data_IF_460445963437
#
_entry.id   IF_460445963437
#
_cell.length_a   1.000
_cell.length_b   1.000
_cell.length_c   1.000
_cell.angle_alpha   90.00
_cell.angle_beta   90.00
_cell.angle_gamma   90.00
#
_symmetry.space_group_name_H-M   'P 1'
#
loop_
_entity.id
_entity.type
_entity.pdbx_description
1 polymer ?
#
# COMPACT_ATOMS: atom_id res chain seq x y z
N UNK A 1 1.86 -15.14 -14.57
CA UNK A 1 3.62 -14.81 -14.27
C UNK A 1 3.75 -13.68 -14.45
N UNK A 2 4.05 -12.96 -13.50
CA UNK A 2 4.81 -11.30 -13.18
C UNK A 2 6.24 -11.53 -13.68
N UNK A 3 6.87 -12.07 -14.44
CA UNK A 3 8.31 -12.16 -14.72
C UNK A 3 8.63 -11.06 -15.53
N UNK A 4 9.35 -10.27 -15.05
CA UNK A 4 9.89 -8.56 -15.80
C UNK A 4 8.99 -7.65 -15.08
N UNK A 5 8.01 -8.24 -14.10
CA UNK A 5 6.99 -6.60 -13.72
C UNK A 5 7.97 -5.84 -12.16
N UNK A 6 7.71 -4.97 -12.73
CA UNK A 6 8.46 -3.96 -11.26
C UNK A 6 7.03 -3.44 -10.70
N UNK A 7 6.99 -3.71 -9.51
CA UNK A 7 5.67 -3.82 -8.53
C UNK A 7 6.05 -3.06 -7.39
N UNK A 8 5.15 -1.74 -6.73
CA UNK A 8 5.43 -1.23 -5.71
C UNK A 8 4.46 -1.81 -4.61
N UNK A 9 4.80 -2.06 -3.77
CA UNK A 9 4.00 -2.34 -2.49
C UNK A 9 4.08 -1.54 -1.67
N UNK A 10 2.89 -0.42 -1.36
CA UNK A 10 2.59 0.30 -0.12
C UNK A 10 1.97 0.03 1.02
N UNK A 11 2.88 -0.38 2.23
CA UNK A 11 2.10 -0.83 3.39
C UNK A 11 1.78 0.53 4.58
N UNK A 12 0.71 0.35 4.98
CA UNK A 12 -0.05 1.45 6.09
C UNK A 12 0.12 1.24 6.93
N UNK A 13 0.02 2.27 8.21
CA UNK A 13 -0.09 2.02 9.43
C UNK A 13 -1.46 1.12 10.14
N UNK A 14 -1.72 0.13 10.09
CA UNK A 14 -2.81 -0.82 10.64
C UNK A 14 -2.45 -2.06 11.01
N UNK A 15 -3.27 -2.97 12.10
CA UNK A 15 -2.74 -4.12 12.30
C UNK A 15 -2.89 -5.24 11.53
N UNK A 16 -3.36 -5.08 10.04
CA UNK A 16 -3.51 -5.67 8.84
C UNK A 16 -2.11 -5.82 8.23
N UNK A 17 -1.28 -4.51 8.52
CA UNK A 17 0.38 -4.94 8.00
C UNK A 17 0.99 -6.23 8.15
N UNK A 18 0.82 -6.89 8.95
CA UNK A 18 1.34 -8.26 8.86
C UNK A 18 0.80 -8.90 7.75
N UNK A 19 -0.48 -8.98 7.30
CA UNK A 19 -0.83 -9.45 5.98
C UNK A 19 -0.17 -8.77 4.57
N UNK A 20 0.58 -7.99 4.67
CA UNK A 20 1.25 -7.56 3.36
C UNK A 20 2.61 -8.27 2.94
N UNK A 21 3.57 -9.03 4.03
CA UNK A 21 4.65 -10.27 3.77
C UNK A 21 4.07 -11.22 3.25
N UNK A 22 2.47 -11.84 3.59
CA UNK A 22 2.11 -12.90 2.70
C UNK A 22 1.79 -12.28 0.59
N UNK A 23 1.71 -10.91 1.30
CA UNK A 23 1.49 -10.88 -0.33
C UNK A 23 2.72 -10.32 -0.95
N UNK A 24 3.47 -9.62 -0.16
CA UNK A 24 5.04 -9.26 -1.15
C UNK A 24 5.24 -11.02 -1.36
N UNK A 25 5.03 -11.88 -0.49
CA UNK A 25 5.60 -13.13 -0.78
C UNK A 25 4.95 -14.06 -2.27
N UNK A 26 3.66 -13.75 -2.13
CA UNK A 26 2.57 -14.48 -3.51
C UNK A 26 3.42 -13.75 -4.73
N UNK A 27 3.88 -12.35 -4.25
CA UNK A 27 4.18 -11.83 -5.40
C UNK A 27 5.56 -12.05 -6.20
N UNK A 28 6.53 -12.46 -4.68
CA UNK A 28 7.70 -13.03 -5.70
C UNK A 28 7.67 -13.97 -6.36
N UNK A 29 6.78 -15.16 -5.56
CA UNK A 29 6.44 -16.44 -6.60
C UNK A 29 5.85 -16.32 -7.74
N UNK A 30 5.31 -15.19 -7.86
CA UNK A 30 5.22 -14.80 -9.62
C UNK A 30 6.61 -14.20 -10.44
N UNK A 31 7.67 -14.04 -9.91
CA UNK A 31 8.64 -13.48 -10.65
C UNK A 31 8.06 -11.67 -10.36
N UNK A 32 7.66 -10.95 -9.77
CA UNK A 32 7.89 -9.56 -9.35
C UNK A 32 8.99 -9.15 -8.98
N UNK A 33 9.58 -8.27 -9.98
CA UNK A 33 9.95 -7.35 -8.40
C UNK A 33 9.84 -6.57 -8.10
N UNK A 34 9.19 -6.91 -6.67
CA UNK A 34 8.66 -6.48 -5.52
C UNK A 34 9.75 -5.00 -5.00
N UNK A 35 9.24 -3.48 -4.95
CA UNK A 35 9.79 -2.78 -4.16
C UNK A 35 8.96 -2.23 -2.99
N UNK A 36 9.27 -2.38 -2.04
CA UNK A 36 8.08 -2.20 -0.66
C UNK A 36 9.00 -0.50 -0.29
N UNK A 37 7.28 0.03 0.47
CA UNK A 37 7.11 0.90 0.86
C UNK A 37 6.35 1.49 2.10
N UNK A 38 6.92 1.58 2.70
CA UNK A 38 6.03 1.56 4.44
C UNK A 38 5.92 3.17 4.80
N UNK A 39 4.79 3.51 5.21
CA UNK A 39 4.90 4.41 6.16
C UNK A 39 5.40 4.42 7.31
N UNK A 40 5.49 5.66 8.31
CA UNK A 40 6.27 5.44 9.19
C UNK A 40 5.52 4.81 10.39
N UNK A 41 3.53 4.61 10.16
CA UNK A 41 2.92 4.01 11.07
C UNK A 41 2.45 2.50 11.25
N UNK A 42 3.60 2.02 9.81
CA UNK A 42 3.31 0.77 8.85
C UNK A 42 4.47 -0.01 10.33
N UNK A 43 5.86 1.20 10.33
CA UNK A 43 6.98 0.04 11.35
C UNK A 43 6.34 -0.37 12.68
N UNK A 44 5.49 0.77 13.07
CA UNK A 44 5.01 0.01 14.52
C UNK A 44 4.18 -1.17 14.63
N UNK A 45 3.66 -1.56 13.48
CA UNK A 45 3.48 -3.01 13.33
C UNK A 45 4.07 -4.21 12.88
N UNK A 46 5.07 -3.86 11.88
CA UNK A 46 6.22 -4.81 11.41
C UNK A 46 6.82 -3.90 10.57
N UNK A 47 8.35 -5.06 10.91
CA UNK A 47 9.79 -4.08 10.77
C UNK A 47 9.82 -4.09 9.21
N UNK A 48 10.65 -3.07 9.13
CA UNK A 48 10.99 -3.53 6.86
C UNK A 48 12.23 -4.49 6.96
N UNK A 49 12.76 -4.75 7.54
CA UNK A 49 13.48 -6.16 7.79
C UNK A 49 12.89 -7.76 7.28
N UNK A 50 11.87 -7.55 7.83
CA UNK A 50 10.59 -8.45 6.77
C UNK A 50 10.86 -8.46 5.44
N UNK A 51 10.49 -7.25 4.93
CA UNK A 51 9.71 -7.10 3.78
C UNK A 51 11.50 -7.37 2.96
N UNK A 52 12.39 -6.79 3.52
CA UNK A 52 13.93 -7.15 2.50
C UNK A 52 14.24 -8.14 2.26
N UNK A 53 13.66 -8.98 3.46
CA UNK A 53 14.14 -10.52 3.64
C UNK A 53 13.25 -11.27 2.27
N UNK A 54 12.03 -10.62 2.46
CA UNK A 54 11.02 -11.25 1.32
C UNK A 54 11.46 -11.33 0.19
N UNK A 55 11.68 -9.85 -0.36
CA UNK A 55 11.56 -8.98 -1.82
C UNK A 55 13.03 -9.20 -1.91
N UNK A 56 14.49 -9.33 -1.47
CA UNK A 56 15.64 -8.87 -1.63
C UNK A 56 15.85 -7.27 -1.91
N UNK A 57 15.17 -6.50 -1.66
CA UNK A 57 15.17 -5.02 -2.08
C UNK A 57 15.00 -4.25 -1.17
N UNK A 58 15.77 -3.00 -0.65
CA UNK A 58 15.40 -2.47 0.47
C UNK A 58 13.82 -1.96 0.82
N UNK A 59 13.39 -1.55 2.12
CA UNK A 59 11.94 -1.12 2.24
C UNK A 59 12.22 0.55 2.15
N UNK A 60 11.36 0.98 0.92
CA UNK A 60 11.64 2.47 1.38
C UNK A 60 11.05 2.87 2.62
N UNK A 61 11.24 3.82 3.60
CA UNK A 61 10.92 4.21 4.61
C UNK A 61 10.55 5.87 5.06
N UNK A 62 11.84 6.68 4.45
CA UNK A 62 11.87 7.94 4.10
C UNK A 62 12.85 8.34 2.90
N UNK A 63 11.82 9.75 2.54
CA UNK A 63 12.18 11.00 1.42
C UNK A 63 13.25 11.41 1.79
N UNK A 64 13.64 11.57 2.57
CA UNK A 64 15.42 11.97 2.98
C UNK A 64 16.51 11.11 3.49
N UNK A 65 16.08 10.03 3.31
CA UNK A 65 17.44 8.68 3.63
C UNK A 65 18.77 9.26 3.06
N UNK A 66 20.05 9.55 3.90
CA UNK A 66 20.78 10.31 3.23
C UNK A 66 21.85 9.12 2.36
N UNK A 67 21.66 7.76 2.83
CA UNK A 67 22.44 6.26 2.53
C UNK A 67 21.40 6.10 1.17
N UNK A 68 21.66 6.61 0.28
CA UNK A 68 21.68 6.51 -1.27
C UNK A 68 22.13 6.98 -2.22
N UNK A 69 22.47 6.73 -3.38
CA UNK A 69 23.23 6.94 -4.69
C UNK A 69 22.03 8.55 -5.26
N UNK A 70 22.89 9.45 -5.63
CA UNK A 70 21.90 11.16 -6.08
C UNK A 70 20.94 10.93 -7.12
N UNK A 71 20.36 9.55 -7.18
CA UNK A 71 18.93 9.47 -7.81
C UNK A 71 17.89 9.41 -6.75
N UNK A 72 17.02 10.29 -7.17
CA UNK A 72 15.42 10.83 -6.78
C UNK A 72 14.79 9.88 -6.91
N UNK A 73 14.94 8.61 -5.63
CA UNK A 73 14.67 7.56 -5.19
C UNK A 73 13.23 7.02 -5.62
N UNK A 74 12.33 7.87 -5.18
CA UNK A 74 10.75 7.78 -5.56
C UNK A 74 10.16 8.45 -7.10
N UNK A 75 10.97 9.26 -7.69
CA UNK A 75 10.65 9.66 -9.07
C UNK A 75 11.40 7.88 -9.99
N UNK A 76 12.20 7.64 -9.81
CA UNK A 76 12.86 6.65 -10.36
C UNK A 76 12.07 5.11 -10.58
N UNK A 77 11.59 4.68 -9.11
CA UNK A 77 10.27 3.93 -8.87
C UNK A 77 9.63 4.25 -9.31
N UNK A 78 8.89 5.66 -9.48
CA UNK A 78 7.44 6.01 -9.88
C UNK A 78 7.69 5.70 -11.86
N UNK A 79 8.76 5.74 -12.04
CA UNK A 79 9.01 5.41 -13.51
C UNK A 79 9.03 4.21 -14.16
N UNK A 80 9.28 3.11 -12.91
CA UNK A 80 9.83 1.78 -13.42
C UNK A 80 8.69 0.90 -13.43
N UNK A 81 7.94 1.56 -12.35
CA UNK A 81 6.86 0.89 -11.65
C UNK A 81 5.99 0.40 -12.82
N UNK A 82 5.93 -1.17 -12.96
CA UNK A 82 3.52 -1.69 -14.06
C UNK A 82 2.94 -1.59 -13.21
N UNK A 83 2.61 -1.60 -11.74
CA UNK A 83 1.77 -1.58 -11.24
C UNK A 83 1.91 -1.10 -9.59
N UNK A 84 1.31 -0.48 -8.89
CA UNK A 84 1.50 0.17 -7.91
C UNK A 84 0.10 -0.97 -6.66
N UNK A 85 0.87 -1.05 -5.56
CA UNK A 85 -0.58 -1.90 -4.70
C UNK A 85 -0.70 -1.42 -3.14
N UNK A 86 -1.59 -0.73 -3.09
CA UNK A 86 -1.44 -0.11 -1.52
C UNK A 86 -2.53 -1.77 -0.64
N UNK A 87 -2.07 -1.77 0.40
CA UNK A 87 -2.49 -3.12 1.26
C UNK A 87 -1.30 -3.24 1.96
N UNK A 88 -1.73 -2.83 3.67
CA UNK A 88 -3.46 -2.32 3.54
C UNK A 88 -3.25 -0.55 3.59
N UNK A 89 -4.25 -0.61 3.19
CA UNK A 89 -4.60 1.42 3.13
C UNK A 89 -5.73 1.56 3.81
N UNK A 90 -5.06 2.51 5.03
CA UNK A 90 -5.59 2.78 5.92
C UNK A 90 -6.82 4.26 5.66
N UNK A 91 -7.47 4.66 6.18
CA UNK A 91 -8.65 5.61 5.68
C UNK A 91 -7.60 6.93 5.86
N UNK A 92 -6.66 7.15 6.33
CA UNK A 92 -5.48 8.35 6.81
C UNK A 92 -4.78 8.10 5.42
N UNK A 93 -4.48 7.48 4.81
CA UNK A 93 -3.84 7.40 3.37
C UNK A 93 -5.11 7.57 2.33
N UNK A 94 -5.95 6.77 2.03
CA UNK A 94 -7.01 7.39 1.50
C UNK A 94 -7.07 8.60 1.25
N UNK A 95 -7.86 9.04 2.18
CA UNK A 95 -7.74 10.55 2.27
C UNK A 95 -6.42 11.33 1.73
N UNK A 96 -5.24 11.09 2.34
CA UNK A 96 -4.20 11.48 1.70
C UNK A 96 -4.02 11.80 0.00
N UNK A 97 -3.89 10.69 -0.70
CA UNK A 97 -4.16 10.27 -1.94
C UNK A 97 -5.49 10.20 -2.94
N UNK A 98 -6.59 10.66 -2.77
CA UNK A 98 -7.32 11.27 -3.13
C UNK A 98 -7.46 12.89 -2.89
N UNK A 99 -6.76 13.35 -2.19
CA UNK A 99 -6.38 14.99 -2.05
C UNK A 99 -4.82 15.42 -2.44
N UNK A 100 -3.96 14.17 -3.02
CA UNK A 100 -2.98 15.05 -3.33
C UNK A 100 -1.87 15.36 -2.73
N UNK A 101 -1.91 14.82 -1.48
CA UNK A 101 -0.88 15.05 -0.23
C UNK A 101 0.02 14.00 -0.01
N UNK A 102 1.35 14.37 -0.56
CA UNK A 102 2.70 13.89 -0.26
C UNK A 102 3.13 13.89 0.53
N UNK A 103 3.11 13.96 2.01
CA UNK A 103 3.99 14.36 2.93
C UNK A 103 5.06 13.00 3.22
N UNK A 104 4.66 11.58 2.93
CA UNK A 104 5.80 11.04 3.05
C UNK A 104 6.54 10.45 1.94
N UNK A 105 7.15 9.32 1.71
CA UNK A 105 7.49 8.47 0.71
C UNK A 105 6.46 7.93 0.15
N UNK A 106 5.78 6.78 0.80
CA UNK A 106 5.10 6.39 -0.10
C UNK A 106 3.62 7.53 -0.58
N UNK A 107 3.42 8.12 -0.14
CA UNK A 107 2.00 9.40 -1.09
C UNK A 107 3.27 9.84 -2.00
N UNK A 108 4.43 10.38 -2.04
CA UNK A 108 5.04 11.26 -3.03
C UNK A 108 5.19 10.33 -3.83
N UNK A 109 5.91 8.89 -3.99
CA UNK A 109 6.19 8.11 -4.90
C UNK A 109 4.83 8.18 -5.60
N UNK A 110 3.61 7.74 -4.81
CA UNK A 110 2.52 7.20 -5.71
C UNK A 110 1.77 8.81 -6.61
N UNK A 111 2.20 10.03 -5.97
CA UNK A 111 1.79 10.92 -7.14
C UNK A 111 2.42 11.29 -7.97
N UNK A 112 3.42 10.68 -7.87
CA UNK A 112 4.59 10.59 -9.36
C UNK A 112 4.33 9.25 -10.59
N UNK A 113 3.51 8.28 -10.20
CA UNK A 113 3.37 7.05 -10.33
C UNK A 113 2.09 7.29 -11.72
N UNK A 114 2.42 6.36 -12.71
CA UNK A 114 1.60 6.89 -13.87
C UNK A 114 1.26 5.01 -14.24
N UNK A 115 1.76 4.76 -13.30
CA UNK A 115 0.83 3.09 -13.80
C UNK A 115 -0.41 2.70 -13.14
N UNK A 116 -0.90 1.76 -13.64
CA UNK A 116 -2.11 1.36 -12.58
C UNK A 116 -1.87 1.35 -11.17
N UNK A 117 -2.70 1.29 -10.43
CA UNK A 117 -2.81 1.68 -9.06
C UNK A 117 -4.41 1.01 -8.25
N UNK A 118 -3.80 0.37 -7.70
CA UNK A 118 -4.84 -0.46 -6.54
C UNK A 118 -4.85 -0.32 -5.24
N UNK A 119 -5.98 -0.22 -4.49
CA UNK A 119 -5.81 0.02 -2.88
C UNK A 119 -6.51 -0.95 -2.46
N UNK A 120 -6.34 -1.76 -1.20
CA UNK A 120 -7.19 -2.57 -0.52
C UNK A 120 -7.41 -2.10 0.77
N UNK A 121 -8.35 -1.25 1.27
CA UNK A 121 -8.77 -0.91 2.48
C UNK A 121 -8.97 -1.68 3.44
N UNK A 122 -8.10 -1.57 4.45
CA UNK A 122 -8.26 -2.34 5.92
C UNK A 122 -8.53 -1.06 7.10
N UNK A 123 -10.03 -1.61 7.32
CA UNK A 123 -10.22 -0.11 8.69
C UNK A 123 -11.26 -0.87 9.59
N UNK A 124 -11.54 -0.02 10.59
CA UNK A 124 -12.49 -0.33 11.34
C UNK A 124 -13.78 -0.20 10.65
N UNK A 125 -14.98 -0.73 10.82
CA UNK A 125 -16.09 -0.64 10.24
C UNK A 125 -17.19 0.69 9.59
N UNK A 126 -16.69 1.33 11.13
CA UNK A 126 -17.45 2.83 11.09
C UNK A 126 -17.06 3.70 10.79
N UNK A 127 -15.34 3.14 10.02
CA UNK A 127 -14.13 4.11 9.61
C UNK A 127 -14.68 4.30 8.07
N UNK A 128 -14.95 2.70 7.67
CA UNK A 128 -14.91 2.41 6.30
C UNK A 128 -16.31 3.32 5.98
N UNK A 129 -17.13 2.98 7.05
CA UNK A 129 -18.72 3.23 6.41
C UNK A 129 -18.76 4.55 6.96
N UNK A 130 -18.02 5.34 7.48
CA UNK A 130 -17.86 7.01 7.53
C UNK A 130 -18.33 7.37 6.15
N UNK A 131 -19.11 8.73 5.90
CA UNK A 131 -19.29 9.27 4.48
C UNK A 131 -18.06 9.66 3.67
N UNK A 132 -17.33 10.32 4.79
CA UNK A 132 -15.53 10.76 4.48
C UNK A 132 -14.78 9.81 3.78
N UNK A 133 -14.68 8.71 4.23
CA UNK A 133 -13.99 7.71 3.83
C UNK A 133 -14.43 7.03 2.40
N UNK A 134 -16.53 7.06 2.61
CA UNK A 134 -16.62 6.85 0.89
C UNK A 134 -16.81 7.83 -0.38
N UNK A 135 -16.30 8.92 0.41
CA UNK A 135 -16.13 9.87 -0.52
C UNK A 135 -15.04 9.72 -0.84
N UNK A 136 -13.74 9.73 -0.28
CA UNK A 136 -12.60 10.00 -0.62
C UNK A 136 -11.79 8.47 -1.52
N UNK A 137 -12.69 7.58 -1.18
CA UNK A 137 -12.70 6.38 -2.01
C UNK A 137 -13.36 6.05 -2.80
N UNK A 138 -14.52 6.91 -3.69
CA UNK A 138 -15.14 7.25 -4.94
C UNK A 138 -14.35 8.56 -5.79
N UNK A 139 -13.47 9.49 -4.89
CA UNK A 139 -12.84 10.20 -5.63
C UNK A 139 -11.50 9.55 -5.84
N UNK A 140 -10.87 8.49 -5.18
CA UNK A 140 -9.95 7.52 -6.02
C UNK A 140 -10.46 7.30 -7.17
N UNK A 141 -11.69 6.31 -7.09
CA UNK A 141 -11.59 5.78 -8.13
C UNK A 141 -12.32 6.67 -9.47
N UNK A 142 -12.49 7.81 -8.91
CA UNK A 142 -12.68 9.16 -10.13
C UNK A 142 -11.04 9.26 -10.83
N UNK A 143 -9.72 9.35 -10.03
CA UNK A 143 -8.78 9.13 -10.36
C UNK A 143 -8.10 8.04 -10.49
N UNK A 144 -8.88 7.30 -10.68
CA UNK A 144 -8.40 5.81 -12.42
C UNK A 144 -7.99 5.27 -11.07
N UNK A 145 -7.63 4.99 -9.28
CA UNK A 145 -7.86 3.42 -9.12
C UNK A 145 -8.54 2.78 -9.16
N UNK A 146 -8.24 1.22 -8.72
CA UNK A 146 -8.92 0.30 -8.28
C UNK A 146 -8.94 -0.04 -7.00
N UNK A 147 -10.11 -0.20 -6.88
CA UNK A 147 -10.65 -0.43 -4.97
C UNK A 147 -10.97 -1.47 -4.99
N UNK A 148 -10.32 -2.42 -4.41
CA UNK A 148 -10.56 -3.82 -3.90
C UNK A 148 -11.76 -4.05 -2.50
N UNK A 149 -12.53 -4.08 -3.04
CA UNK A 149 -13.58 -3.94 -1.55
C UNK A 149 -13.17 -4.60 -0.54
N UNK A 150 -13.10 -4.41 1.18
CA UNK A 150 -12.78 -5.44 2.23
C UNK A 150 -13.58 -5.90 2.34
N UNK A 151 -12.72 -7.10 2.93
CA UNK A 151 -13.82 -8.29 3.59
C UNK A 151 -14.83 -7.67 4.67
N UNK A 152 -16.13 -8.61 5.05
CA UNK A 152 -16.72 -8.76 5.91
C UNK A 152 -16.88 -9.91 6.72
N UNK A 153 -16.26 -9.68 8.35
CA UNK A 153 -16.38 -10.23 9.11
C UNK A 153 -15.76 -9.74 10.49
N UNK A 154 -15.40 -10.35 11.60
CA UNK A 154 -14.57 -10.03 12.59
C UNK A 154 -13.17 -9.48 13.11
N UNK A 155 -13.61 -8.55 12.91
CA UNK A 155 -12.40 -7.24 13.07
C UNK A 155 -11.02 -7.32 14.07
N UNK A 156 -9.86 -6.73 14.39
CA UNK A 156 -9.40 -7.10 15.84
C UNK A 156 -10.13 -6.12 16.86
N UNK A 157 -10.51 -5.78 16.58
CA UNK A 157 -11.49 -4.63 17.66
C UNK A 157 -12.85 -5.15 18.21
N UNK A 158 -12.90 -6.35 17.71
CA UNK A 158 -14.20 -7.42 18.38
C UNK A 158 -15.48 -6.62 17.11
N UNK A 159 -15.45 -5.89 16.50
CA UNK A 159 -16.70 -5.84 16.09
C UNK A 159 -16.85 -6.74 14.76
N UNK A 160 -17.96 -6.60 13.90
CA UNK A 160 -18.52 -7.58 12.70
C UNK A 160 -19.07 -6.63 11.98
N UNK A 161 -18.15 -6.87 10.84
CA UNK A 161 -19.30 -5.74 9.75
C UNK A 161 -17.95 -5.89 8.42
N UNK A 162 -17.98 -5.32 7.48
CA UNK A 162 -17.12 -4.69 6.48
C UNK A 162 -16.20 -3.60 6.92
N UNK A 163 -14.84 -4.06 6.32
CA UNK A 163 -13.27 -3.25 6.95
C UNK A 163 -12.47 -4.27 7.12
N UNK A 164 -12.53 -5.52 7.28
CA UNK A 164 -11.60 -6.60 7.17
C UNK A 164 -10.89 -6.32 5.68
N UNK A 165 -9.41 -6.74 6.29
CA UNK A 165 -8.46 -6.92 4.78
C UNK A 165 -8.88 -7.99 4.12
N UNK A 166 -8.96 -7.85 2.28
CA UNK A 166 -9.41 -9.30 1.89
C UNK A 166 -8.66 -9.98 1.68
N UNK A 167 -8.66 -11.14 1.29
CA UNK A 167 -8.22 -12.20 1.01
C UNK A 167 -6.51 -11.87 0.14
N UNK A 168 -5.47 -12.05 0.46
CA UNK A 168 -4.48 -11.84 -0.91
C UNK A 168 -4.28 -12.21 -2.07
N UNK A 169 -4.56 -13.03 -2.02
CA UNK A 169 -5.06 -14.07 -3.33
C UNK A 169 -6.26 -13.33 -4.61
N UNK A 170 -7.25 -12.41 -3.70
CA UNK A 170 -7.94 -11.48 -4.93
C UNK A 170 -7.26 -9.78 -5.30
N UNK A 171 -6.39 -9.95 -4.36
CA UNK A 171 -5.33 -8.50 -4.60
C UNK A 171 -4.16 -8.63 -5.81
#
# INVERSE_FOLDING_TARGET
MLTGKTIILGVTGGIAAYKAANLASLLKKQHADVHVIMTKNAMEFITPLTFETLTVNKCLTDTFDRNFKFEVEHVELAKKADLAIIAPATANVCAKLAHGLADDMLTTTLLACQCPRIIAPAMNTRMYENPITQDNLCLLEHYGFTIIEPASGLLACGDSGKGKFPDEGLI
#
